data_IF_621987113805
#
_entry.id   IF_621987113805
#
_cell.length_a   1.000
_cell.length_b   1.000
_cell.length_c   1.000
_cell.angle_alpha   90.00
_cell.angle_beta   90.00
_cell.angle_gamma   90.00
#
_symmetry.space_group_name_H-M   'P 1'
#
loop_
_entity.id
_entity.type
_entity.pdbx_description
1 polymer ?
#
# COMPACT_ATOMS: atom_id res chain seq x y z
N UNK A 1 39.41 53.03 -26.85
CA UNK A 1 39.39 52.72 -25.42
C UNK A 1 38.39 51.83 -24.76
N UNK A 2 38.42 50.68 -24.77
CA UNK A 2 37.85 49.72 -23.96
C UNK A 2 36.75 48.50 -24.86
N UNK A 3 37.27 47.89 -25.00
CA UNK A 3 36.92 46.41 -25.22
C UNK A 3 36.23 46.04 -24.27
N UNK A 4 34.45 45.10 -25.17
CA UNK A 4 34.76 44.12 -23.99
C UNK A 4 34.01 43.11 -24.42
N UNK A 5 34.41 42.14 -25.42
CA UNK A 5 33.72 41.41 -26.36
C UNK A 5 33.25 40.16 -25.53
N UNK A 6 31.75 39.64 -24.77
CA UNK A 6 31.52 38.38 -24.53
C UNK A 6 31.05 37.24 -25.26
N UNK A 7 32.09 36.65 -25.90
CA UNK A 7 32.39 35.23 -26.78
C UNK A 7 30.74 34.33 -26.38
N UNK A 8 29.96 33.86 -26.51
CA UNK A 8 29.14 32.99 -26.25
C UNK A 8 30.13 31.15 -26.64
N UNK A 9 30.27 30.42 -25.54
CA UNK A 9 31.08 29.49 -25.04
C UNK A 9 29.90 28.29 -25.93
N UNK A 10 30.46 28.21 -27.04
CA UNK A 10 29.89 26.47 -27.86
C UNK A 10 30.29 25.14 -26.91
N UNK A 11 29.60 25.19 -26.04
CA UNK A 11 30.10 23.96 -25.25
C UNK A 11 28.59 22.58 -25.72
N UNK A 12 27.74 22.65 -25.37
CA UNK A 12 26.45 22.10 -24.90
C UNK A 12 25.62 21.41 -25.99
N UNK A 13 26.02 21.69 -26.68
CA UNK A 13 25.59 20.88 -28.22
C UNK A 13 25.83 19.28 -28.19
N UNK A 14 26.82 18.72 -27.65
CA UNK A 14 27.52 17.54 -27.73
C UNK A 14 26.68 16.99 -26.78
N UNK A 15 26.51 17.20 -25.60
CA UNK A 15 25.54 16.38 -24.58
C UNK A 15 24.52 16.49 -24.78
N UNK A 16 23.59 17.42 -25.20
CA UNK A 16 22.12 17.22 -25.45
C UNK A 16 21.88 16.22 -26.32
N UNK A 17 22.60 15.88 -27.83
CA UNK A 17 22.69 14.84 -28.23
C UNK A 17 22.90 13.56 -27.81
N UNK A 18 23.82 13.49 -26.88
CA UNK A 18 24.11 12.18 -26.16
C UNK A 18 23.20 11.45 -25.63
N UNK A 19 22.16 12.41 -24.62
CA UNK A 19 21.19 11.91 -23.93
C UNK A 19 19.79 11.30 -25.15
N UNK A 20 19.33 11.73 -25.83
CA UNK A 20 18.49 11.68 -26.93
C UNK A 20 19.01 10.13 -27.46
N UNK A 21 20.03 9.86 -27.56
CA UNK A 21 21.04 8.42 -28.48
C UNK A 21 20.73 7.63 -27.02
N UNK A 22 20.76 7.70 -25.89
CA UNK A 22 20.38 6.97 -24.88
C UNK A 22 19.23 6.49 -24.60
N UNK A 23 18.34 7.29 -24.67
CA UNK A 23 17.19 6.65 -24.26
C UNK A 23 16.10 6.20 -25.26
N UNK A 24 16.67 5.98 -26.60
CA UNK A 24 16.31 5.39 -27.52
C UNK A 24 16.74 3.56 -27.64
N UNK A 25 18.31 4.01 -27.18
CA UNK A 25 19.31 2.87 -27.45
C UNK A 25 18.89 2.05 -26.22
N UNK A 26 18.34 2.21 -24.90
CA UNK A 26 17.67 1.37 -23.85
C UNK A 26 16.38 1.10 -24.04
N UNK A 27 15.56 1.99 -24.83
CA UNK A 27 14.09 1.35 -25.45
C UNK A 27 14.14 -0.01 -25.85
N UNK A 28 14.99 0.28 -27.36
CA UNK A 28 15.50 -1.05 -28.06
C UNK A 28 15.72 -2.19 -27.44
N UNK A 29 16.62 -1.79 -26.27
CA UNK A 29 17.44 -3.07 -25.65
C UNK A 29 16.21 -3.63 -24.55
N UNK A 30 15.37 -3.05 -23.79
CA UNK A 30 14.18 -3.35 -23.26
C UNK A 30 13.10 -4.03 -24.23
N UNK A 31 13.12 -3.55 -25.50
CA UNK A 31 12.07 -4.06 -26.40
C UNK A 31 12.44 -5.55 -27.09
N UNK A 32 13.96 -5.81 -27.46
CA UNK A 32 14.43 -7.01 -27.19
C UNK A 32 14.80 -8.39 -26.51
N UNK A 33 15.02 -7.59 -25.40
CA UNK A 33 14.84 -8.52 -24.30
C UNK A 33 13.55 -8.79 -23.53
N UNK A 34 12.33 -8.42 -24.21
CA UNK A 34 10.89 -8.43 -23.47
C UNK A 34 10.50 -9.43 -24.32
N UNK A 35 10.26 -8.81 -26.13
CA UNK A 35 10.25 -9.86 -27.06
C UNK A 35 10.42 -10.78 -27.65
N UNK A 36 11.80 -11.73 -26.48
CA UNK A 36 11.98 -13.29 -26.93
C UNK A 36 11.59 -13.85 -25.37
N UNK A 37 11.24 -13.06 -24.37
CA UNK A 37 10.29 -13.83 -23.01
C UNK A 37 9.27 -13.99 -23.35
N UNK A 38 8.15 -13.32 -24.05
CA UNK A 38 6.66 -13.55 -24.43
C UNK A 38 6.83 -14.75 -25.96
N UNK A 39 7.85 -15.38 -26.14
CA UNK A 39 7.52 -15.78 -27.63
C UNK A 39 7.55 -17.60 -27.10
N UNK A 40 7.89 -18.12 -25.56
CA UNK A 40 7.67 -19.27 -24.81
C UNK A 40 6.41 -19.78 -24.77
N UNK A 41 5.84 -18.78 -24.97
CA UNK A 41 4.24 -19.41 -23.84
C UNK A 41 2.60 -19.06 -24.79
N UNK A 42 2.99 -19.57 -26.36
CA UNK A 42 1.99 -19.41 -26.92
C UNK A 42 1.41 -20.33 -27.89
N UNK A 43 0.97 -21.17 -27.60
CA UNK A 43 0.78 -22.34 -28.52
C UNK A 43 -0.38 -23.10 -28.00
N UNK A 44 -1.53 -23.27 -28.33
CA UNK A 44 -2.35 -22.81 -28.82
C UNK A 44 -3.82 -22.84 -28.53
N UNK A 45 -4.80 -21.89 -29.25
CA UNK A 45 -5.84 -22.11 -30.28
C UNK A 45 -7.36 -22.05 -29.50
N UNK A 46 -8.15 -20.92 -30.29
CA UNK A 46 -10.00 -20.66 -30.24
C UNK A 46 -10.77 -21.70 -30.93
N UNK A 47 -11.50 -22.24 -30.24
CA UNK A 47 -12.83 -22.50 -31.09
C UNK A 47 -14.35 -22.53 -30.39
N UNK A 48 -15.33 -21.70 -30.32
CA UNK A 48 -16.60 -21.69 -30.24
C UNK A 48 -17.39 -22.21 -29.37
N UNK A 49 -18.75 -21.91 -28.49
CA UNK A 49 -18.88 -22.26 -27.58
C UNK A 49 -20.24 -22.76 -28.68
N UNK A 50 -21.42 -24.07 -27.90
CA UNK A 50 -22.76 -23.68 -27.19
C UNK A 50 -22.61 -24.43 -25.96
N UNK A 51 -23.68 -24.13 -25.39
CA UNK A 51 -24.74 -24.32 -23.98
C UNK A 51 -24.78 -26.08 -23.60
N UNK A 52 -24.81 -25.96 -22.56
CA UNK A 52 -25.92 -26.80 -21.49
C UNK A 52 -25.27 -28.48 -21.28
N UNK A 53 -25.73 -28.94 -20.07
CA UNK A 53 -24.88 -29.35 -18.70
C UNK A 53 -24.51 -30.93 -18.48
N UNK A 54 -23.90 -30.80 -17.55
CA UNK A 54 -23.80 -31.97 -16.14
C UNK A 54 -22.92 -33.04 -16.74
N UNK A 55 -22.24 -33.16 -16.53
CA UNK A 55 -21.60 -34.66 -16.33
C UNK A 55 -19.88 -34.24 -15.45
N UNK A 56 -19.80 -34.74 -13.74
CA UNK A 56 -18.74 -35.21 -13.13
C UNK A 56 -17.34 -35.76 -13.85
N UNK A 57 -16.61 -34.83 -14.45
CA UNK A 57 -15.47 -35.19 -14.56
C UNK A 57 -14.36 -35.80 -13.13
N UNK A 58 -14.28 -36.75 -13.29
CA UNK A 58 -13.14 -37.61 -12.57
C UNK A 58 -11.70 -37.03 -12.52
N UNK A 59 -11.46 -36.02 -12.19
CA UNK A 59 -9.68 -35.38 -12.17
C UNK A 59 -8.52 -36.48 -11.43
N UNK A 60 -8.48 -37.11 -12.09
CA UNK A 60 -7.13 -37.98 -11.97
C UNK A 60 -5.83 -37.26 -11.02
N UNK A 61 -5.66 -37.37 -9.77
CA UNK A 61 -5.25 -36.86 -8.94
C UNK A 61 -3.86 -37.25 -9.00
N UNK A 62 -2.66 -36.28 -9.79
CA UNK A 62 -1.23 -36.48 -10.08
C UNK A 62 -0.43 -36.84 -7.83
N UNK A 63 0.43 -37.59 -8.21
CA UNK A 63 0.91 -37.48 -7.07
C UNK A 63 2.27 -36.41 -6.76
N UNK A 64 2.08 -35.54 -5.80
CA UNK A 64 2.02 -34.77 -5.02
C UNK A 64 1.47 -33.29 -5.09
N UNK A 65 0.62 -32.99 -5.85
CA UNK A 65 -0.38 -32.03 -5.86
C UNK A 65 -0.89 -31.75 -4.65
N UNK A 66 -0.99 -30.47 -4.16
CA UNK A 66 -1.74 -29.62 -2.95
C UNK A 66 -2.65 -30.44 -2.37
N UNK A 67 -3.77 -30.52 -3.33
CA UNK A 67 -5.28 -31.65 -3.37
C UNK A 67 -4.44 -32.71 -2.43
N UNK A 68 -3.76 -33.79 -3.23
CA UNK A 68 -3.29 -35.30 -2.91
C UNK A 68 -3.11 -34.88 -1.17
N UNK A 69 -2.20 -33.71 -1.00
CA UNK A 69 -1.80 -33.53 0.54
C UNK A 69 -2.99 -33.34 1.64
N UNK A 70 -3.93 -32.61 0.67
CA UNK A 70 -5.02 -32.03 1.73
C UNK A 70 -6.43 -32.95 1.80
N UNK A 71 -6.24 -33.96 1.02
CA UNK A 71 -7.43 -35.34 0.63
C UNK A 71 -7.58 -36.06 2.40
N UNK A 72 -6.50 -35.93 3.44
CA UNK A 72 -6.79 -36.50 4.73
C UNK A 72 -6.98 -35.53 5.65
N UNK A 73 -7.40 -34.27 5.31
CA UNK A 73 -7.73 -34.05 6.68
C UNK A 73 -9.51 -33.51 6.77
N UNK A 74 -9.81 -34.13 7.51
CA UNK A 74 -11.30 -34.90 7.98
C UNK A 74 -11.95 -33.37 8.33
N UNK A 75 -12.81 -32.65 7.37
CA UNK A 75 -13.36 -31.49 7.71
C UNK A 75 -14.75 -32.28 8.37
N UNK A 76 -14.83 -32.00 9.33
CA UNK A 76 -16.45 -32.03 10.04
C UNK A 76 -17.70 -31.81 9.39
N UNK A 77 -17.97 -32.08 8.65
CA UNK A 77 -19.73 -31.39 7.72
C UNK A 77 -20.58 -32.44 9.23
N UNK A 78 -21.63 -30.93 9.32
CA UNK A 78 -22.43 -31.28 9.78
C UNK A 78 -23.51 -31.94 9.52
N UNK A 79 -23.97 -33.52 9.70
CA UNK A 79 -24.92 -34.22 9.35
C UNK A 79 -26.32 -33.16 9.49
N UNK A 80 -27.36 -32.83 8.17
CA UNK A 80 -28.90 -32.23 8.97
C UNK A 80 -29.32 -33.39 9.42
N UNK A 81 -29.53 -33.87 10.92
CA UNK A 81 -31.07 -34.62 11.04
C UNK A 81 -30.47 -35.08 12.71
N UNK A 82 -30.88 -34.60 13.75
CA UNK A 82 -31.32 -34.77 14.80
C UNK A 82 -31.86 -33.61 15.98
N UNK A 83 -33.08 -33.31 15.94
CA UNK A 83 -33.36 -32.52 16.52
C UNK A 83 -32.94 -32.48 18.08
N UNK A 84 -32.41 -31.72 18.91
CA UNK A 84 -32.48 -31.23 20.35
C UNK A 84 -31.35 -30.12 20.62
N UNK A 85 -32.67 -29.24 20.75
CA UNK A 85 -32.44 -27.56 21.21
C UNK A 85 -31.05 -28.13 22.34
N UNK A 86 -30.05 -27.55 21.44
CA UNK A 86 -28.89 -26.84 22.79
C UNK A 86 -28.01 -25.97 21.77
N UNK A 87 -28.39 -24.78 22.28
CA UNK A 87 -28.34 -23.05 21.87
C UNK A 87 -26.48 -23.41 21.63
N UNK A 88 -26.17 -23.71 20.53
CA UNK A 88 -24.06 -23.66 20.45
C UNK A 88 -24.02 -22.31 19.99
N UNK A 89 -23.72 -21.65 20.82
CA UNK A 89 -23.27 -20.31 20.50
C UNK A 89 -22.11 -20.75 20.37
N UNK A 90 -21.46 -20.80 18.96
CA UNK A 90 -20.18 -21.19 18.94
C UNK A 90 -19.60 -19.27 18.57
N UNK A 91 -19.36 -18.95 19.44
CA UNK A 91 -18.38 -17.68 20.36
C UNK A 91 -17.24 -18.05 19.70
N UNK A 92 -17.07 -18.06 18.68
CA UNK A 92 -15.16 -18.15 18.46
C UNK A 92 -14.35 -17.22 19.75
N UNK A 93 -13.70 -17.72 20.36
CA UNK A 93 -13.17 -16.68 21.70
C UNK A 93 -12.17 -15.54 20.94
N UNK A 94 -11.84 -15.31 20.11
CA UNK A 94 -11.26 -14.53 19.11
C UNK A 94 -11.70 -13.33 18.49
N UNK A 95 -12.93 -13.10 19.04
CA UNK A 95 -13.26 -11.51 18.07
C UNK A 95 -12.72 -10.73 18.93
N UNK A 96 -12.24 -9.91 18.85
CA UNK A 96 -11.71 -8.42 19.81
C UNK A 96 -13.34 -7.52 19.91
N UNK A 97 -13.92 -7.91 21.33
CA UNK A 97 -14.38 -6.98 21.67
C UNK A 97 -14.11 -5.54 21.96
N UNK A 98 -15.48 -4.60 21.38
CA UNK A 98 -14.87 -3.11 21.44
C UNK A 98 -14.05 -2.40 22.61
N UNK A 99 -14.80 -3.34 23.81
CA UNK A 99 -14.22 -2.93 24.76
C UNK A 99 -12.45 -3.01 24.99
N UNK A 100 -12.14 -4.15 24.48
CA UNK A 100 -10.58 -4.46 23.65
C UNK A 100 -10.23 -3.19 23.66
N UNK A 101 -10.90 -2.73 22.58
CA UNK A 101 -9.88 -1.61 21.58
C UNK A 101 -10.03 -0.23 22.49
N UNK A 102 -10.64 -0.05 22.98
CA UNK A 102 -11.00 0.96 24.21
C UNK A 102 -9.52 1.06 25.33
N UNK A 103 -9.57 -0.53 25.65
CA UNK A 103 -8.72 -0.61 26.68
C UNK A 103 -7.36 -0.36 25.71
N UNK A 104 -6.96 -0.89 24.94
CA UNK A 104 -5.45 -1.03 23.82
C UNK A 104 -5.46 0.67 23.65
N UNK A 105 -6.37 1.46 23.76
CA UNK A 105 -6.10 2.23 22.80
C UNK A 105 -5.84 3.72 24.26
N UNK A 106 -6.52 3.14 25.49
CA UNK A 106 -5.83 3.80 27.08
C UNK A 106 -4.61 3.59 27.23
N UNK A 107 -4.54 2.23 26.83
CA UNK A 107 -2.93 1.90 27.16
C UNK A 107 -1.89 2.44 26.72
N UNK A 108 -2.28 2.43 25.37
CA UNK A 108 -1.11 3.22 24.19
C UNK A 108 -0.93 4.71 24.73
N UNK A 109 -1.70 5.34 25.52
CA UNK A 109 -1.99 6.47 26.02
C UNK A 109 -1.11 6.84 27.32
N UNK A 110 -1.51 5.73 28.14
CA UNK A 110 -0.69 5.77 29.44
C UNK A 110 0.87 5.33 29.62
N UNK A 111 1.21 4.30 28.70
CA UNK A 111 2.50 3.70 28.44
C UNK A 111 3.70 4.74 28.06
N UNK A 112 4.67 4.32 28.98
CA UNK A 112 5.90 5.55 28.77
C UNK A 112 6.85 3.96 27.95
N UNK A 113 6.86 3.19 28.13
CA UNK A 113 8.05 2.10 27.43
C UNK A 113 7.62 2.27 25.97
N UNK A 114 8.52 2.61 24.89
CA UNK A 114 8.88 2.38 23.78
C UNK A 114 8.22 0.81 23.09
N UNK A 115 8.73 -0.01 24.03
CA UNK A 115 8.42 -1.30 23.10
C UNK A 115 7.24 -2.05 23.62
N UNK A 116 6.52 -1.36 24.49
CA UNK A 116 4.70 -1.53 24.60
C UNK A 116 4.21 -0.94 23.96
N UNK A 117 4.62 0.46 23.34
CA UNK A 117 3.78 1.73 22.66
C UNK A 117 3.86 1.19 21.40
N UNK A 118 5.09 0.06 20.93
CA UNK A 118 5.00 -0.78 19.36
C UNK A 118 4.30 -1.89 19.40
N UNK A 119 3.97 -2.49 20.64
CA UNK A 119 3.50 -3.61 21.07
C UNK A 119 2.11 -3.59 20.38
N UNK A 120 1.19 -2.27 21.09
CA UNK A 120 -0.06 -1.76 21.15
C UNK A 120 -0.66 -1.40 20.02
N UNK A 121 0.66 -0.67 19.37
CA UNK A 121 0.27 0.11 17.77
C UNK A 121 0.35 -1.06 16.32
N UNK A 122 0.81 -2.00 16.70
CA UNK A 122 1.30 -3.64 16.02
C UNK A 122 -0.27 -4.28 16.11
N UNK A 123 -0.82 -4.33 17.71
CA UNK A 123 -1.78 -4.36 17.95
C UNK A 123 -3.33 -3.88 17.28
N UNK A 124 -3.14 -2.44 17.40
CA UNK A 124 -4.05 -1.69 16.88
C UNK A 124 -4.33 -1.84 15.50
N UNK A 125 -2.91 -1.81 14.74
CA UNK A 125 -2.47 -1.53 13.36
C UNK A 125 -3.39 -3.18 12.50
N UNK A 126 -2.85 -4.37 13.26
CA UNK A 126 -3.40 -5.01 12.57
C UNK A 126 -4.81 -5.85 12.83
N UNK A 127 -5.29 -4.87 14.14
CA UNK A 127 -7.05 -4.87 14.13
C UNK A 127 -7.98 -4.04 12.91
N UNK A 128 -7.27 -2.78 12.81
CA UNK A 128 -7.53 -1.84 11.98
C UNK A 128 -7.68 -2.24 10.38
N UNK A 129 -6.97 -4.00 10.43
CA UNK A 129 -7.31 -4.79 8.97
C UNK A 129 -8.81 -4.59 8.53
N UNK A 130 -9.37 -4.82 9.33
CA UNK A 130 -10.98 -5.32 9.53
C UNK A 130 -12.23 -3.74 9.55
N UNK A 131 -13.03 -3.33 8.77
CA UNK A 131 -13.71 -2.13 8.38
C UNK A 131 -14.68 -1.99 9.76
N UNK A 132 -14.80 -3.10 10.57
CA UNK A 132 -15.38 -2.91 11.79
C UNK A 132 -14.92 -2.43 12.87
N UNK A 133 -13.69 -2.45 13.00
CA UNK A 133 -12.65 -1.68 14.04
C UNK A 133 -12.15 -0.97 13.37
N UNK A 134 -11.82 -0.53 12.06
CA UNK A 134 -12.00 0.78 11.50
C UNK A 134 -12.85 2.07 12.25
N UNK A 135 -14.18 1.63 11.96
CA UNK A 135 -14.84 2.56 12.39
C UNK A 135 -14.77 2.91 14.11
N UNK A 136 -15.17 1.28 14.83
CA UNK A 136 -14.90 1.92 16.34
C UNK A 136 -13.66 2.17 16.42
N UNK A 137 -12.91 2.12 16.07
CA UNK A 137 -11.36 3.15 16.45
C UNK A 137 -11.57 4.72 16.25
N UNK A 138 -12.47 4.63 14.72
CA UNK A 138 -12.49 5.96 15.11
C UNK A 138 -13.75 6.65 15.48
N UNK A 139 -14.49 6.22 16.16
CA UNK A 139 -15.31 6.38 17.27
C UNK A 139 -15.18 6.45 18.62
N UNK A 140 -14.30 5.99 18.70
CA UNK A 140 -13.76 6.25 20.07
C UNK A 140 -12.22 7.11 20.21
N UNK A 141 -11.95 7.94 19.24
CA UNK A 141 -10.95 9.27 19.14
C UNK A 141 -9.37 8.31 18.17
N UNK A 142 -9.62 7.30 18.59
CA UNK A 142 -8.65 6.08 18.43
C UNK A 142 -7.29 6.84 16.97
N UNK A 143 -8.11 7.58 16.22
CA UNK A 143 -7.40 7.79 14.74
C UNK A 143 -6.23 8.67 15.60
N UNK A 144 -6.79 9.86 16.33
CA UNK A 144 -5.92 11.04 16.98
C UNK A 144 -5.15 10.18 17.77
N UNK A 145 -5.59 9.51 18.40
CA UNK A 145 -4.54 8.79 19.61
C UNK A 145 -3.40 8.22 18.97
N UNK A 146 -3.09 7.47 17.85
CA UNK A 146 -2.61 6.74 17.01
C UNK A 146 -1.81 7.86 16.26
N UNK A 147 -1.96 9.00 15.59
CA UNK A 147 -1.34 10.39 14.79
C UNK A 147 -0.49 11.03 15.88
N UNK A 148 -0.63 10.92 16.77
CA UNK A 148 0.18 11.90 18.29
C UNK A 148 1.62 11.06 18.15
N UNK A 149 1.65 10.06 17.80
CA UNK A 149 2.73 9.15 17.77
C UNK A 149 4.19 9.16 16.45
N UNK A 150 3.57 10.04 15.66
CA UNK A 150 4.08 10.46 14.41
C UNK A 150 5.22 11.49 14.72
N UNK A 151 5.16 11.87 16.17
CA UNK A 151 6.13 12.95 17.11
C UNK A 151 6.86 11.96 17.85
N UNK A 152 6.73 10.84 18.33
CA UNK A 152 7.42 9.93 19.19
C UNK A 152 9.06 9.82 18.83
N UNK A 153 9.53 10.09 19.92
CA UNK A 153 11.10 10.06 19.87
C UNK A 153 11.72 8.42 19.07
N UNK A 154 11.21 7.81 19.24
CA UNK A 154 11.46 6.03 18.83
C UNK A 154 11.17 6.02 17.26
N UNK A 155 12.00 6.44 16.33
CA UNK A 155 11.88 6.14 15.15
C UNK A 155 10.65 4.70 14.80
N UNK A 156 11.06 3.75 15.23
CA UNK A 156 10.09 2.22 15.55
C UNK A 156 9.02 2.39 15.96
N UNK A 157 8.57 3.43 17.10
CA UNK A 157 7.24 4.06 17.19
C UNK A 157 6.10 4.54 16.33
N UNK A 158 7.15 5.53 15.44
CA UNK A 158 6.58 6.68 14.59
C UNK A 158 6.01 5.19 13.08
N UNK A 159 6.90 4.63 12.72
CA UNK A 159 6.62 3.82 11.60
C UNK A 159 5.53 2.56 12.18
N UNK A 160 5.52 2.14 13.19
CA UNK A 160 3.72 1.77 13.39
C UNK A 160 2.75 2.11 13.51
N UNK A 161 3.02 3.60 14.13
CA UNK A 161 2.13 4.84 13.90
C UNK A 161 1.49 4.51 12.60
N UNK A 162 2.63 5.36 11.39
CA UNK A 162 2.37 4.83 10.28
C UNK A 162 1.26 3.83 9.40
N UNK A 163 2.02 2.15 9.99
CA UNK A 163 1.79 1.08 9.66
C UNK A 163 -0.03 1.11 10.21
N UNK A 164 -0.54 1.61 11.38
CA UNK A 164 -2.25 1.59 12.07
C UNK A 164 -2.49 2.59 10.81
N UNK A 165 -2.52 3.78 10.87
CA UNK A 165 -3.20 5.09 10.15
C UNK A 165 -3.01 4.45 8.72
N UNK A 166 -2.13 3.72 7.97
CA UNK A 166 -2.53 3.17 6.54
C UNK A 166 -3.83 2.04 6.85
N UNK A 167 -3.79 1.65 7.32
CA UNK A 167 -4.66 0.47 7.14
C UNK A 167 -5.92 0.93 7.96
N UNK A 168 -6.03 1.71 8.70
CA UNK A 168 -6.79 3.19 9.21
C UNK A 168 -7.86 3.68 7.98
N UNK A 169 -6.60 4.51 7.12
CA UNK A 169 -6.92 5.31 5.87
C UNK A 169 -7.53 4.62 4.60
N UNK A 170 -7.84 2.76 4.78
CA UNK A 170 -8.80 2.59 3.86
C UNK A 170 -10.02 2.81 4.31
N UNK A 171 -10.74 2.97 5.11
CA UNK A 171 -12.20 3.54 5.27
C UNK A 171 -12.02 5.11 5.16
N UNK A 172 -13.01 5.47 3.49
CA UNK A 172 -13.37 6.52 3.20
C UNK A 172 -13.94 7.48 4.46
N UNK A 173 -14.51 7.03 5.46
CA UNK A 173 -14.65 8.86 6.43
C UNK A 173 -13.50 8.81 7.77
N UNK A 174 -12.64 7.72 7.08
CA UNK A 174 -11.27 7.71 8.54
C UNK A 174 -10.57 8.89 7.44
N UNK A 175 -10.75 9.12 6.70
CA UNK A 175 -10.14 10.04 5.65
C UNK A 175 -10.20 11.55 6.11
N UNK A 176 -10.95 11.72 5.96
CA UNK A 176 -11.83 13.34 7.06
C UNK A 176 -10.65 13.60 8.27
N UNK A 177 -10.75 12.61 8.98
CA UNK A 177 -9.56 13.02 10.43
C UNK A 177 -7.96 12.69 9.55
N UNK A 178 -8.03 11.64 9.02
CA UNK A 178 -6.45 10.94 8.99
C UNK A 178 -5.89 12.31 8.22
N UNK A 179 -6.61 13.00 6.94
CA UNK A 179 -6.06 14.10 6.31
C UNK A 179 -5.17 15.84 7.22
N UNK A 180 -5.92 15.74 8.36
CA UNK A 180 -5.38 16.54 9.41
C UNK A 180 -3.64 16.39 9.20
N UNK A 181 -3.35 15.41 9.46
CA UNK A 181 -1.70 15.30 10.07
C UNK A 181 -0.94 15.11 8.53
N UNK A 182 -1.85 15.47 7.30
CA UNK A 182 -0.77 15.25 6.33
C UNK A 182 0.63 16.60 6.02
N UNK A 183 0.45 17.48 6.79
CA UNK A 183 1.63 18.62 7.07
C UNK A 183 2.99 17.93 7.80
N UNK A 184 2.28 16.98 8.71
CA UNK A 184 3.50 15.94 9.61
C UNK A 184 3.41 15.11 8.88
N UNK A 185 3.09 14.12 7.95
CA UNK A 185 3.66 13.18 7.12
C UNK A 185 4.76 13.85 6.01
N UNK A 186 4.69 15.17 5.44
CA UNK A 186 4.93 15.19 4.70
C UNK A 186 6.44 15.57 5.43
N UNK A 187 6.82 16.22 6.22
CA UNK A 187 7.37 16.69 6.87
C UNK A 187 8.54 15.23 7.42
N UNK A 188 7.54 14.11 8.02
CA UNK A 188 8.17 12.80 7.87
C UNK A 188 8.71 12.44 6.87
N UNK A 189 8.41 12.57 5.37
CA UNK A 189 9.21 12.05 4.28
C UNK A 189 10.01 12.90 3.96
N UNK A 190 10.15 14.63 4.32
CA UNK A 190 11.58 15.44 4.35
C UNK A 190 12.51 14.39 4.94
N UNK A 191 12.52 14.68 6.09
CA UNK A 191 13.25 14.80 7.01
C UNK A 191 13.80 12.93 7.27
N UNK A 192 13.49 12.23 6.62
CA UNK A 192 13.74 10.63 6.89
C UNK A 192 14.97 10.08 6.25
N UNK A 193 15.83 9.64 6.59
CA UNK A 193 16.83 8.79 5.67
C UNK A 193 15.87 7.87 4.33
N UNK A 194 16.42 8.16 2.95
CA UNK A 194 16.27 7.73 2.12
C UNK A 194 16.22 6.35 1.71
N UNK A 195 14.92 5.54 1.29
CA UNK A 195 14.32 4.37 1.97
C UNK A 195 14.12 4.22 3.22
N UNK A 196 13.94 4.64 3.97
CA UNK A 196 13.88 4.09 5.52
C UNK A 196 12.45 3.62 5.41
N UNK A 197 11.94 2.67 6.06
CA UNK A 197 10.41 2.30 6.76
C UNK A 197 9.77 3.55 6.92
N UNK A 198 10.68 4.26 8.07
CA UNK A 198 9.62 5.25 8.09
C UNK A 198 9.37 6.47 6.84
N UNK A 199 10.02 6.46 6.01
CA UNK A 199 9.33 7.01 4.54
C UNK A 199 8.74 6.22 3.73
N UNK A 200 8.68 5.02 3.70
CA UNK A 200 8.01 4.21 3.00
C UNK A 200 6.40 4.00 3.68
N UNK A 201 6.64 4.12 4.78
CA UNK A 201 5.30 4.06 5.23
C UNK A 201 4.20 5.47 5.34
N UNK A 202 4.92 6.59 5.57
CA UNK A 202 4.67 7.75 5.12
C UNK A 202 4.39 7.87 3.75
N UNK A 203 4.84 7.43 3.01
CA UNK A 203 4.27 7.84 1.15
C UNK A 203 3.24 6.89 0.95
N UNK A 204 3.63 5.76 1.88
CA UNK A 204 2.03 4.93 1.80
C UNK A 204 1.12 5.53 1.71
N UNK A 205 0.96 5.94 2.97
CA UNK A 205 -0.46 6.78 4.00
C UNK A 205 -0.78 8.17 2.69
N UNK A 206 0.30 8.84 2.23
CA UNK A 206 -0.35 10.06 1.35
C UNK A 206 -0.72 9.10 -0.38
N UNK A 207 -0.04 8.19 -0.60
CA UNK A 207 -0.71 6.76 -1.78
C UNK A 207 -2.56 6.82 -1.38
N UNK A 208 -2.49 6.22 -0.25
CA UNK A 208 -4.35 5.54 0.17
C UNK A 208 -5.01 7.03 0.28
N UNK A 209 -4.07 8.24 0.62
CA UNK A 209 -5.30 9.14 0.54
C UNK A 209 -5.48 10.16 -0.59
N UNK A 210 -4.58 9.78 -1.23
CA UNK A 210 -4.47 10.31 -2.79
C UNK A 210 -5.43 9.90 -3.83
N UNK A 211 -6.09 8.56 -3.69
CA UNK A 211 -6.73 7.63 -4.58
C UNK A 211 -8.10 8.10 -4.35
N UNK A 212 -8.11 8.77 -3.53
CA UNK A 212 -9.87 9.77 -3.41
C UNK A 212 -9.80 11.00 -3.87
N UNK A 213 -10.67 11.54 -5.18
CA UNK A 213 -10.05 13.08 -5.34
C UNK A 213 -10.21 13.90 -4.76
N UNK A 214 -11.46 13.91 -3.43
CA UNK A 214 -11.42 15.10 -2.47
C UNK A 214 -9.82 15.35 -1.72
N UNK A 215 -8.76 14.46 -1.77
CA UNK A 215 -7.42 14.84 -1.28
C UNK A 215 -6.38 15.09 -2.10
N UNK A 216 -6.59 14.93 -3.39
CA UNK A 216 -5.29 14.97 -4.46
C UNK A 216 -4.84 16.86 -3.95
N UNK A 217 -5.96 17.23 -3.88
CA UNK A 217 -5.36 18.77 -3.81
C UNK A 217 -4.02 18.89 -1.92
N UNK A 218 -3.58 18.33 -1.54
CA UNK A 218 -3.28 17.85 -0.77
C UNK A 218 -1.81 17.70 -0.98
N UNK A 219 -1.69 17.01 -2.10
CA UNK A 219 -0.36 16.23 -2.65
C UNK A 219 0.11 17.70 -3.71
N UNK A 220 -0.50 18.66 -4.17
CA UNK A 220 0.34 19.86 -4.89
C UNK A 220 1.27 20.40 -4.64
N UNK A 221 1.29 21.14 -3.31
CA UNK A 221 2.65 21.36 -3.08
C UNK A 221 3.66 20.61 -2.30
N UNK A 222 3.69 19.27 -2.98
CA UNK A 222 4.58 18.12 -2.60
C UNK A 222 5.18 18.09 -3.62
N UNK A 223 4.50 18.08 -4.57
CA UNK A 223 5.03 17.37 -6.67
C UNK A 223 6.36 17.60 -6.61
N UNK A 224 7.13 18.13 -6.00
CA UNK A 224 8.87 18.11 -6.43
C UNK A 224 9.42 17.55 -5.52
N UNK A 225 9.06 17.80 -4.47
CA UNK A 225 9.57 16.09 -3.28
C UNK A 225 9.43 15.00 -3.72
N UNK A 226 8.30 14.90 -4.46
CA UNK A 226 7.60 13.20 -4.75
C UNK A 226 8.39 13.35 -6.38
N UNK A 227 8.71 13.69 -6.84
CA UNK A 227 9.46 13.90 -8.18
C UNK A 227 11.03 13.85 -7.81
N UNK A 228 11.86 14.43 -6.73
CA UNK A 228 12.94 13.95 -6.42
C UNK A 228 13.28 12.41 -6.17
N UNK A 229 11.87 12.45 -5.10
CA UNK A 229 11.93 10.61 -4.70
C UNK A 229 12.31 9.82 -5.79
N UNK A 230 11.06 10.41 -6.83
CA UNK A 230 11.01 8.87 -7.96
C UNK A 230 12.22 8.40 -8.64
N UNK A 231 13.31 9.83 -8.46
CA UNK A 231 14.52 9.89 -8.86
C UNK A 231 15.31 8.80 -8.21
N UNK A 232 15.31 8.82 -6.53
CA UNK A 232 16.52 8.87 -6.02
C UNK A 232 16.56 7.25 -5.20
N UNK A 233 14.48 7.02 -5.27
CA UNK A 233 14.25 5.71 -4.27
C UNK A 233 14.25 4.36 -5.08
N UNK A 234 14.26 3.45 -3.72
CA UNK A 234 14.38 2.18 -4.81
C UNK A 234 13.18 1.67 -5.39
N UNK A 235 13.10 0.84 -5.88
CA UNK A 235 11.57 0.14 -7.08
C UNK A 235 10.32 0.36 -6.40
N UNK A 236 10.43 -0.17 -4.80
CA UNK A 236 9.31 -0.10 -4.03
C UNK A 236 8.39 1.02 -3.68
N UNK A 237 9.40 2.34 -3.46
CA UNK A 237 9.21 3.12 -3.27
C UNK A 237 8.75 4.26 -4.53
N UNK A 238 9.43 3.83 -5.46
CA UNK A 238 8.66 4.36 -6.80
C UNK A 238 7.34 3.93 -7.26
N UNK A 239 7.25 2.56 -7.02
CA UNK A 239 5.72 2.26 -7.12
C UNK A 239 4.82 3.24 -6.47
N UNK A 240 5.51 3.15 -5.06
CA UNK A 240 4.44 3.99 -4.14
C UNK A 240 4.20 5.61 -3.83
N UNK A 241 5.09 6.05 -4.73
CA UNK A 241 4.52 7.29 -5.72
C UNK A 241 4.40 7.66 -6.64
N UNK A 242 4.71 6.73 -7.12
CA UNK A 242 3.70 6.87 -9.01
C UNK A 242 2.16 6.10 -8.64
N UNK A 243 2.01 5.30 -7.91
CA UNK A 243 0.44 5.33 -7.33
C UNK A 243 0.04 7.05 -6.78
N UNK A 244 0.70 7.09 -6.13
CA UNK A 244 -0.07 8.47 -5.20
C UNK A 244 0.31 9.85 -6.53
N UNK A 245 0.40 9.62 -7.38
CA UNK A 245 1.00 11.12 -8.25
C UNK A 245 0.17 10.85 -10.07
N UNK A 246 0.03 9.44 -10.26
CA UNK A 246 -0.21 9.29 -11.74
C UNK A 246 -1.59 8.51 -11.77
N UNK A 247 -2.31 8.12 -10.77
CA UNK A 247 -3.16 6.65 -11.17
C UNK A 247 -4.26 8.07 -10.88
N UNK A 248 -4.18 8.77 -10.59
CA UNK A 248 -5.73 10.07 -10.50
C UNK A 248 -5.18 11.63 -11.65
N UNK A 249 -4.29 11.72 -12.67
CA UNK A 249 -4.31 12.67 -13.41
C UNK A 249 -5.19 12.55 -15.09
N UNK A 250 -6.39 12.64 -14.91
CA UNK A 250 -7.03 12.61 -16.53
C UNK A 250 -5.72 13.48 -17.21
N UNK A 251 -4.80 12.64 -18.07
CA UNK A 251 -4.78 13.52 -19.07
C UNK A 251 -5.68 14.43 -20.01
N UNK A 252 -5.58 15.63 -19.30
CA UNK A 252 -6.05 16.16 -20.40
C UNK A 252 -4.98 17.36 -21.07
N UNK A 253 -4.76 16.92 -22.24
CA UNK A 253 -4.21 17.21 -23.08
C UNK A 253 -4.59 19.06 -23.36
N UNK A 254 -4.58 19.87 -22.76
CA UNK A 254 -4.99 21.05 -23.28
C UNK A 254 -4.14 21.32 -24.49
N UNK A 255 -4.64 21.03 -25.17
CA UNK A 255 -4.16 21.63 -26.75
C UNK A 255 -5.24 21.98 -27.46
#
# INVERSE_FOLDING_TARGET
MGDGSVVPRLGNMKALLGIIAGAGASYGLYKLISGQTFKKNKKSTVSESPVRPSQQREVKLQPGSLLAKVSGLDVVCPRPGDAASGEVIHQSPNNLEPQHLKMLLSCLQTSEDPSDRCRILVTIGNAAAFTVNQNLIREFEGIHIVARFLSDPEAQVRVQSLNALNNLCMNIPNQEQIKLYVPQVLELIEMSPVNSDLQLGALRLLTNLSVTDNHQHLLKKSVTLLLSLLVVSSEALQVCISHSYFKNRPFKCDI
#
